data_IF_751052692939
#
_entry.id   IF_751052692939
#
_cell.length_a   1.000
_cell.length_b   1.000
_cell.length_c   1.000
_cell.angle_alpha   90.00
_cell.angle_beta   90.00
_cell.angle_gamma   90.00
#
_symmetry.space_group_name_H-M   'P 1'
#
loop_
_entity.id
_entity.type
_entity.pdbx_description
1 polymer ?
#
# COMPACT_ATOMS: atom_id res chain seq x y z
N UNK A 1 7.61 23.78 -12.48
CA UNK A 1 8.92 25.02 -12.84
C UNK A 1 9.35 26.12 -12.23
N UNK A 2 9.12 26.57 -10.81
CA UNK A 2 10.10 27.66 -10.07
C UNK A 2 11.37 27.12 -9.78
N UNK A 3 12.56 28.00 -10.48
CA UNK A 3 13.89 27.45 -9.90
C UNK A 3 14.41 28.89 -9.11
N UNK A 4 14.16 28.74 -7.88
CA UNK A 4 15.31 29.68 -6.45
C UNK A 4 16.31 29.77 -6.24
N UNK A 5 16.98 30.57 -6.11
CA UNK A 5 18.16 30.65 -6.01
C UNK A 5 19.16 30.13 -5.35
N UNK A 6 20.62 29.92 -5.54
CA UNK A 6 21.19 29.76 -3.97
C UNK A 6 21.76 30.99 -3.64
N UNK A 7 22.16 31.13 -2.50
CA UNK A 7 23.12 32.13 -1.78
C UNK A 7 24.44 31.32 -1.36
N UNK A 8 25.58 31.14 -1.44
CA UNK A 8 26.73 31.30 -1.26
C UNK A 8 27.75 32.07 -1.31
N UNK A 9 27.68 32.44 0.62
CA UNK A 9 29.00 33.73 0.98
C UNK A 9 29.95 32.64 0.83
N UNK A 10 30.85 33.54 0.39
CA UNK A 10 32.22 33.13 0.32
C UNK A 10 32.73 34.66 1.36
N UNK A 11 33.51 34.05 2.15
CA UNK A 11 34.34 35.38 3.14
C UNK A 11 35.16 35.23 2.63
N UNK A 12 36.27 36.00 2.35
CA UNK A 12 37.61 36.63 1.78
C UNK A 12 38.60 36.80 2.52
N UNK A 13 39.58 36.05 1.90
CA UNK A 13 41.28 35.74 3.28
C UNK A 13 41.87 36.98 3.01
N UNK A 14 42.22 37.96 3.50
CA UNK A 14 43.36 39.03 3.47
C UNK A 14 44.60 38.69 4.48
N UNK A 15 45.15 38.17 3.93
CA UNK A 15 47.04 38.25 4.24
C UNK A 15 47.16 39.58 4.05
N UNK A 16 47.94 39.90 4.72
CA UNK A 16 49.05 40.57 5.23
C UNK A 16 50.29 40.32 6.14
N UNK A 17 51.37 39.92 5.06
CA UNK A 17 52.30 39.70 5.23
C UNK A 17 53.29 40.88 6.04
N UNK A 18 53.93 41.13 6.92
CA UNK A 18 54.90 42.20 6.77
C UNK A 18 56.12 40.90 8.31
N UNK A 19 57.26 41.06 7.39
CA UNK A 19 58.64 40.44 7.69
C UNK A 19 59.05 41.66 8.78
N UNK A 20 59.29 41.28 9.84
CA UNK A 20 60.90 42.24 10.61
C UNK A 20 61.57 41.32 11.23
N UNK A 21 62.98 40.66 10.76
CA UNK A 21 63.86 40.81 11.82
C UNK A 21 64.35 40.36 12.97
N UNK A 22 64.78 39.40 13.10
CA UNK A 22 65.81 38.71 13.56
C UNK A 22 66.68 39.56 14.93
N UNK A 23 67.12 38.95 15.66
CA UNK A 23 67.72 39.53 16.72
C UNK A 23 67.08 40.64 17.80
N UNK A 24 66.59 40.19 18.63
CA UNK A 24 67.03 40.71 20.48
C UNK A 24 66.48 39.21 21.12
N UNK A 25 67.14 39.32 21.89
CA UNK A 25 67.46 38.46 23.53
C UNK A 25 67.33 37.24 23.30
N UNK A 26 67.96 36.37 23.25
CA UNK A 26 68.17 35.37 24.12
C UNK A 26 68.49 36.00 25.79
N UNK A 27 68.30 36.86 26.48
CA UNK A 27 67.88 37.05 27.68
C UNK A 27 67.21 36.80 28.59
N UNK A 28 65.75 36.41 28.45
CA UNK A 28 65.16 35.96 30.12
C UNK A 28 64.79 33.98 30.02
N UNK A 29 65.72 33.49 30.63
CA UNK A 29 65.63 32.77 31.40
C UNK A 29 64.51 32.33 32.10
N UNK A 30 64.45 31.10 31.20
CA UNK A 30 65.03 29.92 31.74
C UNK A 30 64.40 29.73 33.68
N UNK A 31 63.02 29.66 33.94
CA UNK A 31 62.78 29.82 35.01
C UNK A 31 61.08 29.37 35.17
N UNK A 32 60.52 28.42 34.62
CA UNK A 32 59.21 28.04 35.10
C UNK A 32 59.48 26.25 34.87
N UNK A 33 59.94 25.60 35.03
CA UNK A 33 59.70 23.67 34.75
C UNK A 33 59.15 24.34 36.14
N UNK A 34 57.77 24.34 35.96
CA UNK A 34 56.68 23.90 37.20
C UNK A 34 55.47 23.47 36.57
N UNK A 35 55.14 22.15 36.65
CA UNK A 35 53.84 21.58 35.23
C UNK A 35 54.13 20.96 34.41
N UNK A 36 55.15 19.82 34.42
CA UNK A 36 54.99 18.63 33.49
C UNK A 36 53.56 18.22 34.20
N UNK A 37 52.39 18.67 32.84
CA UNK A 37 51.46 18.02 32.99
C UNK A 37 51.25 16.85 32.75
N UNK A 38 51.02 15.81 33.89
CA UNK A 38 50.54 14.49 33.70
C UNK A 38 49.79 14.13 32.22
N UNK A 39 50.60 14.26 30.90
CA UNK A 39 49.88 14.02 29.96
C UNK A 39 49.19 12.17 30.17
N UNK A 40 48.29 12.50 30.61
CA UNK A 40 47.90 10.87 31.01
C UNK A 40 46.92 10.86 29.32
N UNK A 41 47.92 9.20 28.62
CA UNK A 41 47.72 9.64 27.31
C UNK A 41 45.75 9.69 27.46
N UNK A 42 45.53 9.72 25.90
CA UNK A 42 43.93 10.57 25.88
C UNK A 42 43.06 9.15 25.94
N UNK A 43 43.35 8.20 25.73
CA UNK A 43 43.17 6.34 25.36
C UNK A 43 42.88 6.45 27.35
N UNK A 44 44.00 6.38 27.92
CA UNK A 44 44.02 6.39 29.47
C UNK A 44 42.71 7.21 30.52
N UNK A 45 42.99 8.45 29.86
CA UNK A 45 41.48 9.46 30.46
C UNK A 45 40.22 9.01 29.75
N UNK A 46 39.85 8.74 28.86
CA UNK A 46 38.66 7.64 28.08
C UNK A 46 38.34 6.52 29.22
N UNK A 47 39.32 5.96 29.59
CA UNK A 47 39.12 4.40 30.10
C UNK A 47 38.77 4.92 31.50
N UNK A 48 39.06 6.25 31.97
CA UNK A 48 38.97 6.48 33.48
C UNK A 48 37.47 7.29 33.49
N UNK A 49 37.22 7.70 32.30
CA UNK A 49 35.67 8.42 32.19
C UNK A 49 34.55 7.07 31.88
N UNK A 50 34.55 6.49 31.08
CA UNK A 50 33.89 5.66 30.78
C UNK A 50 33.41 4.10 32.04
N UNK A 51 34.78 4.52 33.11
CA UNK A 51 34.51 3.59 34.03
C UNK A 51 33.68 4.51 35.38
N UNK A 52 34.12 5.68 35.03
CA UNK A 52 33.09 6.60 36.24
C UNK A 52 31.67 6.92 35.83
N UNK A 53 31.44 7.32 34.11
CA UNK A 53 29.87 7.47 33.95
C UNK A 53 29.45 6.35 33.11
N UNK A 54 29.89 4.88 33.93
CA UNK A 54 29.11 3.08 33.32
C UNK A 54 27.83 3.50 33.72
N UNK A 55 27.56 4.00 34.92
CA UNK A 55 26.39 3.82 34.73
C UNK A 55 25.03 4.73 33.38
N UNK A 56 25.56 5.86 33.77
CA UNK A 56 25.13 6.80 32.71
C UNK A 56 24.74 6.30 31.39
N UNK A 57 26.08 5.72 30.57
CA UNK A 57 27.16 5.16 29.71
C UNK A 57 25.24 3.51 29.45
N UNK A 58 25.20 2.53 30.01
CA UNK A 58 24.28 1.94 30.33
C UNK A 58 23.14 2.46 30.22
N UNK A 59 22.30 3.17 30.92
CA UNK A 59 21.36 4.24 30.81
C UNK A 59 20.52 4.18 29.44
N UNK A 60 22.05 5.02 28.90
CA UNK A 60 21.48 5.47 27.14
C UNK A 60 21.39 3.88 26.59
N UNK A 61 22.57 3.20 26.82
CA UNK A 61 22.32 1.80 26.06
C UNK A 61 21.08 1.30 26.34
N UNK A 62 20.27 1.21 27.34
CA UNK A 62 18.82 0.77 27.89
C UNK A 62 17.83 1.31 27.18
N UNK A 63 17.77 2.68 26.69
CA UNK A 63 16.67 3.92 26.03
C UNK A 63 17.40 3.36 24.80
N UNK A 64 17.88 2.84 24.21
CA UNK A 64 17.84 2.64 22.67
C UNK A 64 17.38 1.15 22.57
N UNK A 65 16.36 0.49 23.52
CA UNK A 65 15.48 -0.83 23.33
C UNK A 65 16.74 -2.03 22.78
N UNK A 66 17.57 -1.51 23.23
CA UNK A 66 18.84 -2.78 22.51
C UNK A 66 18.86 -2.72 21.09
N UNK A 67 19.29 -1.31 20.62
CA UNK A 67 19.65 -1.36 19.38
C UNK A 67 21.44 -1.22 19.52
N UNK A 68 22.06 -0.61 20.63
CA UNK A 68 23.45 -0.34 20.98
C UNK A 68 23.70 -1.50 22.42
N UNK A 69 24.71 -2.09 22.11
CA UNK A 69 25.12 -2.51 23.41
C UNK A 69 25.59 -1.93 24.29
N UNK A 70 26.41 -1.76 25.72
CA UNK A 70 27.20 -0.71 26.35
C UNK A 70 28.38 -0.67 25.76
N UNK A 71 29.15 -1.42 24.96
CA UNK A 71 30.45 -1.68 24.69
C UNK A 71 30.33 -0.59 23.15
N UNK A 72 29.16 -0.69 22.20
CA UNK A 72 28.80 0.02 21.32
C UNK A 72 28.88 1.54 21.58
N UNK A 73 28.07 1.85 22.62
CA UNK A 73 27.78 3.18 23.22
C UNK A 73 28.91 3.95 23.62
N UNK A 74 30.37 2.89 24.04
CA UNK A 74 31.35 3.75 24.71
C UNK A 74 32.07 4.09 23.26
N UNK A 75 32.36 3.04 22.50
CA UNK A 75 33.05 3.82 21.35
C UNK A 75 31.82 4.64 20.01
N UNK A 76 31.10 4.92 20.60
CA UNK A 76 30.45 6.28 19.86
C UNK A 76 30.90 6.94 20.91
N UNK A 77 30.47 7.56 22.35
CA UNK A 77 31.28 8.12 23.30
C UNK A 77 32.51 8.43 22.66
N UNK A 78 33.62 7.68 22.31
CA UNK A 78 34.94 8.59 21.71
C UNK A 78 34.80 8.98 20.01
N UNK A 79 34.08 8.50 19.36
CA UNK A 79 33.80 9.35 18.23
C UNK A 79 33.21 10.73 18.05
N UNK A 80 32.21 10.86 19.23
CA UNK A 80 31.49 11.94 19.56
C UNK A 80 32.58 12.95 20.12
N UNK A 81 33.54 12.32 20.89
CA UNK A 81 34.28 13.01 21.72
C UNK A 81 34.93 14.18 20.47
N UNK A 82 35.80 13.55 19.67
CA UNK A 82 35.94 13.91 18.36
C UNK A 82 35.39 14.50 17.47
N UNK A 83 34.30 14.52 17.12
CA UNK A 83 33.47 15.05 16.43
C UNK A 83 33.02 17.05 17.33
N UNK A 84 33.00 16.65 18.47
CA UNK A 84 32.89 18.02 19.29
C UNK A 84 33.90 18.78 19.31
N UNK A 85 35.42 18.23 19.23
CA UNK A 85 36.49 18.72 19.62
C UNK A 85 36.87 19.41 18.28
N UNK A 86 36.30 18.48 17.20
CA UNK A 86 36.61 19.38 15.74
C UNK A 86 35.25 20.40 15.94
N UNK A 87 34.64 20.93 15.87
CA UNK A 87 33.15 21.87 15.91
C UNK A 87 34.05 23.19 16.76
N UNK A 88 34.35 22.58 18.16
CA UNK A 88 34.96 23.74 19.02
C UNK A 88 36.63 24.15 18.91
N UNK A 89 37.52 23.03 17.88
CA UNK A 89 38.58 24.15 17.50
C UNK A 89 39.75 23.47 18.57
N UNK A 90 39.00 22.54 19.82
CA UNK A 90 40.35 21.73 20.89
C UNK A 90 39.81 21.03 21.32
N UNK A 91 40.59 19.99 21.59
CA UNK A 91 39.97 18.21 22.02
C UNK A 91 39.25 18.70 23.10
N UNK A 92 38.35 17.64 23.68
CA UNK A 92 37.22 16.90 24.62
C UNK A 92 38.38 16.56 25.74
N UNK A 93 38.40 17.27 26.90
CA UNK A 93 39.17 16.84 28.11
C UNK A 93 38.37 15.94 28.78
N UNK A 94 38.78 15.10 28.60
CA UNK A 94 37.57 13.80 29.75
C UNK A 94 38.12 13.77 30.71
N UNK A 95 38.97 14.51 31.67
CA UNK A 95 39.37 15.04 32.80
C UNK A 95 38.85 16.05 33.42
N UNK A 96 37.87 16.94 32.67
CA UNK A 96 37.44 18.27 33.17
C UNK A 96 35.72 17.55 33.13
N UNK A 97 34.75 17.69 34.15
CA UNK A 97 33.39 17.31 34.27
C UNK A 97 32.80 17.89 33.11
N UNK A 98 32.69 19.27 32.94
CA UNK A 98 31.81 20.19 31.97
C UNK A 98 32.28 19.41 30.59
N UNK A 99 33.00 18.79 30.19
CA UNK A 99 33.41 18.57 28.76
C UNK A 99 33.24 16.74 28.62
N UNK A 100 32.76 16.03 29.95
CA UNK A 100 32.23 14.54 30.35
C UNK A 100 30.65 15.27 30.19
N UNK A 101 29.69 15.89 30.78
CA UNK A 101 28.43 16.12 30.59
C UNK A 101 27.96 16.45 29.19
N UNK A 102 28.56 17.18 28.77
CA UNK A 102 29.01 17.40 27.02
C UNK A 102 28.52 16.50 26.13
N UNK A 103 29.94 15.43 26.08
CA UNK A 103 29.38 14.28 25.93
C UNK A 103 28.17 13.47 25.88
N UNK A 104 28.15 13.07 26.95
CA UNK A 104 27.03 12.61 27.13
C UNK A 104 25.89 13.02 26.94
N UNK A 105 25.41 14.61 26.76
CA UNK A 105 24.39 14.99 26.40
C UNK A 105 24.14 14.86 24.80
N UNK A 106 25.09 15.15 24.09
CA UNK A 106 25.43 14.87 22.67
C UNK A 106 25.06 13.10 22.44
N UNK A 107 25.56 12.34 23.26
CA UNK A 107 25.25 10.89 22.93
C UNK A 107 24.03 10.56 23.18
N UNK A 108 23.33 11.01 24.33
CA UNK A 108 21.95 10.57 24.60
C UNK A 108 21.30 11.62 22.92
N UNK A 109 21.50 12.82 22.85
CA UNK A 109 20.62 13.08 21.53
C UNK A 109 20.88 12.49 20.47
N UNK A 110 21.83 11.91 19.94
CA UNK A 110 22.43 11.57 18.90
C UNK A 110 21.33 9.86 18.83
N UNK A 111 21.60 9.12 20.12
CA UNK A 111 20.95 7.91 19.85
C UNK A 111 20.04 7.75 20.57
N UNK A 112 19.54 8.85 21.14
CA UNK A 112 17.80 8.51 21.78
C UNK A 112 17.06 9.19 21.69
N UNK A 113 17.62 11.03 21.16
CA UNK A 113 16.32 11.47 20.86
C UNK A 113 16.17 12.12 19.06
N UNK A 114 17.42 12.12 18.65
CA UNK A 114 17.22 11.57 17.33
C UNK A 114 17.22 10.56 16.47
N UNK A 115 17.75 9.38 16.88
CA UNK A 115 17.11 8.29 16.22
C UNK A 115 15.51 8.32 16.50
N UNK A 116 15.37 8.16 15.32
CA UNK A 116 13.70 8.06 14.70
C UNK A 116 12.73 7.15 15.58
N UNK A 117 11.81 7.64 16.41
CA UNK A 117 10.82 6.42 17.21
C UNK A 117 10.64 5.97 16.39
N UNK A 118 10.08 5.53 15.35
CA UNK A 118 9.80 4.77 14.34
C UNK A 118 10.77 3.40 14.41
N UNK A 119 11.87 3.79 13.91
CA UNK A 119 12.80 2.69 13.87
C UNK A 119 13.05 1.82 15.53
N UNK A 120 13.03 3.01 16.48
CA UNK A 120 13.40 2.65 17.88
C UNK A 120 12.20 1.55 18.15
N UNK A 121 11.14 1.45 17.86
CA UNK A 121 9.78 0.72 18.70
C UNK A 121 9.71 0.00 16.92
N UNK A 122 9.88 -0.01 15.88
CA UNK A 122 9.56 -1.38 14.97
C UNK A 122 10.25 -2.90 15.64
N UNK A 123 9.28 -3.52 15.06
CA UNK A 123 9.39 -4.83 14.80
C UNK A 123 10.45 -5.22 14.49
N UNK A 124 11.76 -5.93 14.97
CA UNK A 124 12.78 -6.37 14.24
C UNK A 124 12.66 -8.03 13.82
N UNK A 125 12.31 -8.30 12.05
CA UNK A 125 11.92 -9.50 11.93
C UNK A 125 13.30 -10.57 12.02
N UNK A 126 14.65 -9.66 12.02
CA UNK A 126 15.83 -10.93 12.06
C UNK A 126 16.64 -10.50 13.39
N UNK A 127 15.66 -9.98 14.68
CA UNK A 127 15.82 -10.43 15.76
C UNK A 127 15.63 -11.49 16.73
N UNK A 128 16.47 -12.72 17.23
CA UNK A 128 16.07 -13.79 17.95
C UNK A 128 14.97 -14.78 17.46
N UNK A 129 15.13 -14.89 16.11
CA UNK A 129 14.36 -15.65 15.19
C UNK A 129 14.90 -17.19 15.46
N UNK A 130 15.90 -17.25 16.69
CA UNK A 130 16.48 -18.67 16.67
C UNK A 130 16.06 -19.25 18.11
N UNK A 131 15.40 -17.90 18.65
CA UNK A 131 14.86 -18.24 19.93
C UNK A 131 13.33 -18.85 19.91
N UNK A 132 13.33 -19.54 20.51
CA UNK A 132 11.52 -20.81 21.05
C UNK A 132 10.92 -19.85 21.33
N UNK A 133 10.67 -18.70 21.43
CA UNK A 133 9.47 -17.74 21.90
C UNK A 133 9.09 -16.91 21.04
N UNK A 134 9.73 -16.53 20.24
CA UNK A 134 9.64 -15.92 18.77
C UNK A 134 8.73 -16.32 18.10
N UNK A 135 8.15 -17.42 18.23
CA UNK A 135 7.27 -18.69 17.14
C UNK A 135 5.56 -17.60 17.02
N UNK A 136 5.09 -17.57 18.09
CA UNK A 136 3.81 -16.73 18.38
C UNK A 136 3.71 -15.20 17.91
N UNK A 137 4.99 -14.55 17.65
CA UNK A 137 4.76 -13.03 17.37
C UNK A 137 5.17 -13.36 15.57
N UNK A 138 5.72 -13.88 15.39
CA UNK A 138 6.34 -14.26 14.31
C UNK A 138 4.88 -14.67 13.16
N UNK A 139 4.59 -15.90 13.79
CA UNK A 139 3.39 -16.52 13.07
C UNK A 139 2.13 -15.56 12.74
N UNK A 140 2.01 -14.50 13.97
CA UNK A 140 1.51 -13.18 14.02
C UNK A 140 1.86 -12.25 12.87
N UNK A 141 2.39 -12.00 12.65
CA UNK A 141 2.96 -11.56 11.54
C UNK A 141 3.16 -12.01 10.16
N UNK A 142 3.45 -13.32 9.72
CA UNK A 142 3.26 -13.72 8.76
C UNK A 142 1.96 -13.79 7.80
N UNK A 143 0.97 -13.55 9.09
CA UNK A 143 -0.38 -14.02 9.11
C UNK A 143 -0.57 -12.90 8.02
N UNK A 144 0.24 -11.30 8.58
CA UNK A 144 -0.07 -9.92 8.20
C UNK A 144 0.39 -9.50 6.66
N UNK A 145 1.96 -10.59 7.00
CA UNK A 145 2.77 -10.58 5.66
C UNK A 145 2.28 -11.51 4.31
N UNK A 146 1.21 -12.10 4.39
CA UNK A 146 0.80 -13.16 3.24
C UNK A 146 -0.26 -12.37 2.45
N UNK A 147 0.42 -11.83 1.59
CA UNK A 147 -0.10 -11.21 0.25
C UNK A 147 -1.47 -11.91 0.00
N UNK A 148 -2.72 -11.15 -0.49
CA UNK A 148 -3.89 -12.20 -0.59
C UNK A 148 -3.46 -12.96 -1.94
N UNK A 149 -4.22 -14.17 -2.15
CA UNK A 149 -4.01 -15.18 -3.23
C UNK A 149 -4.18 -14.14 -4.60
N UNK A 150 -5.17 -13.45 -4.64
CA UNK A 150 -5.18 -12.84 -5.87
C UNK A 150 -3.86 -11.74 -6.16
N UNK A 151 -2.81 -11.86 -5.74
CA UNK A 151 -1.82 -11.22 -5.87
C UNK A 151 -0.60 -11.92 -6.52
N UNK A 152 -0.74 -13.21 -6.34
CA UNK A 152 0.22 -14.46 -7.08
C UNK A 152 0.01 -14.20 -8.14
N UNK A 153 1.11 -13.68 -9.36
CA UNK A 153 1.16 -14.38 -10.88
C UNK A 153 0.39 -14.95 -11.40
N UNK A 154 0.29 -16.43 -10.68
CA UNK A 154 -0.21 -17.44 -11.21
C UNK A 154 -1.32 -17.49 -11.26
N UNK A 155 -1.88 -16.89 -10.00
CA UNK A 155 -3.42 -17.50 -9.78
C UNK A 155 -3.86 -15.48 -10.80
N UNK A 156 -3.22 -14.99 -10.73
CA UNK A 156 -3.86 -14.00 -11.96
C UNK A 156 -3.73 -13.98 -13.09
N UNK A 157 -2.66 -14.97 -13.45
CA UNK A 157 -2.71 -15.47 -14.85
C UNK A 157 -3.84 -16.58 -14.94
N UNK A 158 -4.36 -17.29 -14.35
CA UNK A 158 -4.91 -18.23 -14.73
C UNK A 158 -6.66 -17.49 -15.01
N UNK A 159 -6.76 -17.15 -13.69
CA UNK A 159 -8.24 -16.09 -14.08
C UNK A 159 -8.37 -15.48 -15.31
N UNK A 160 -7.50 -14.24 -15.38
CA UNK A 160 -7.07 -13.51 -16.94
C UNK A 160 -7.46 -14.95 -18.33
N UNK A 161 -6.92 -16.19 -18.33
CA UNK A 161 -6.96 -16.89 -19.05
C UNK A 161 -8.04 -17.04 -19.27
N UNK A 162 -8.84 -17.81 -18.14
CA UNK A 162 -10.07 -17.91 -18.19
C UNK A 162 -11.26 -17.31 -18.24
N UNK A 163 -11.26 -15.94 -18.12
CA UNK A 163 -11.86 -14.99 -18.60
C UNK A 163 -11.70 -14.53 -20.10
N UNK A 164 -10.63 -15.16 -20.59
CA UNK A 164 -10.34 -14.98 -22.18
C UNK A 164 -10.89 -16.30 -23.24
N UNK A 165 -10.50 -17.35 -22.52
CA UNK A 165 -11.52 -18.50 -23.06
C UNK A 165 -12.87 -18.21 -23.11
N UNK A 166 -13.63 -17.76 -21.90
CA UNK A 166 -15.02 -17.72 -21.98
C UNK A 166 -15.99 -16.38 -22.87
N UNK A 167 -14.28 -15.38 -22.90
CA UNK A 167 -14.75 -14.93 -24.34
C UNK A 167 -14.82 -15.04 -25.74
N UNK A 168 -13.87 -15.73 -25.92
CA UNK A 168 -13.89 -16.43 -27.02
C UNK A 168 -15.16 -17.48 -27.80
N UNK A 169 -15.41 -18.41 -26.64
CA UNK A 169 -16.79 -18.59 -26.63
C UNK A 169 -17.83 -17.69 -26.62
N UNK A 170 -18.09 -16.40 -26.22
CA UNK A 170 -19.11 -15.31 -26.60
C UNK A 170 -18.96 -14.41 -27.77
N UNK A 171 -17.53 -14.77 -28.33
CA UNK A 171 -17.49 -13.63 -29.45
C UNK A 171 -17.74 -14.44 -30.92
N UNK A 172 -17.81 -15.98 -30.39
CA UNK A 172 -18.44 -17.13 -31.51
C UNK A 172 -19.56 -17.08 -31.15
N UNK A 173 -20.64 -16.52 -30.76
CA UNK A 173 -22.16 -16.58 -30.67
C UNK A 173 -22.63 -15.42 -31.40
N UNK A 174 -23.49 -15.39 -32.22
CA UNK A 174 -24.52 -13.99 -32.99
C UNK A 174 -25.48 -14.25 -31.94
N UNK A 175 -25.24 -13.63 -30.58
CA UNK A 175 -26.54 -13.19 -30.11
C UNK A 175 -26.36 -12.10 -29.72
N UNK A 176 -27.64 -11.19 -29.67
CA UNK A 176 -27.92 -10.04 -28.50
C UNK A 176 -27.37 -10.27 -27.38
N UNK A 177 -27.03 -10.97 -26.61
CA UNK A 177 -26.92 -11.35 -25.61
C UNK A 177 -25.16 -11.33 -25.45
N UNK A 178 -24.62 -12.15 -26.16
CA UNK A 178 -23.10 -12.14 -27.00
C UNK A 178 -22.65 -10.25 -26.60
N UNK A 179 -23.44 -10.28 -28.01
CA UNK A 179 -22.95 -8.95 -28.00
C UNK A 179 -23.09 -7.53 -27.06
N UNK A 180 -23.90 -7.59 -25.93
CA UNK A 180 -23.78 -7.03 -25.09
C UNK A 180 -22.47 -6.72 -24.04
N UNK A 181 -22.57 -8.48 -23.51
CA UNK A 181 -21.59 -8.82 -23.24
C UNK A 181 -19.99 -8.03 -23.68
N UNK A 182 -19.63 -8.65 -24.75
CA UNK A 182 -18.80 -7.80 -25.91
C UNK A 182 -18.33 -6.31 -25.15
N UNK A 183 -19.56 -5.64 -25.27
CA UNK A 183 -19.89 -3.78 -25.58
C UNK A 183 -19.31 -3.23 -23.62
N UNK A 184 -20.15 -4.25 -22.75
CA UNK A 184 -19.75 -4.29 -21.26
C UNK A 184 -18.17 -4.68 -20.91
N UNK A 185 -17.73 -5.31 -21.87
CA UNK A 185 -16.36 -5.84 -21.66
C UNK A 185 -15.01 -4.68 -22.23
N UNK A 186 -15.76 -3.95 -23.05
CA UNK A 186 -14.94 -2.93 -23.79
C UNK A 186 -14.87 -1.76 -23.09
N UNK A 187 -16.24 -1.71 -22.38
CA UNK A 187 -16.25 0.13 -21.49
C UNK A 187 -16.37 -0.44 -19.86
N UNK A 188 -15.13 -1.67 -19.57
CA UNK A 188 -15.06 -2.00 -18.38
C UNK A 188 -16.10 -2.05 -17.57
N UNK A 189 -17.15 -2.36 -17.89
CA UNK A 189 -18.51 -2.95 -17.28
C UNK A 189 -18.95 -1.53 -16.76
N UNK A 190 -18.80 -0.30 -17.26
CA UNK A 190 -19.32 1.09 -16.77
C UNK A 190 -20.94 1.14 -18.08
N UNK A 191 -22.05 0.76 -17.24
CA UNK A 191 -23.33 0.86 -17.75
C UNK A 191 -23.75 2.66 -18.16
N UNK A 192 -22.89 2.98 -17.54
CA UNK A 192 -23.79 4.59 -18.04
C UNK A 192 -23.35 4.91 -18.95
N UNK A 193 -21.48 4.85 -19.15
CA UNK A 193 -21.05 4.94 -20.21
C UNK A 193 -21.17 4.21 -21.91
N UNK A 194 -21.87 2.80 -21.36
CA UNK A 194 -22.21 2.14 -22.28
C UNK A 194 -23.69 2.64 -23.06
N UNK A 195 -24.19 3.31 -22.28
CA UNK A 195 -25.87 3.69 -22.32
C UNK A 195 -25.67 5.16 -23.11
N UNK A 196 -24.86 6.23 -22.72
CA UNK A 196 -24.40 7.48 -23.25
C UNK A 196 -24.37 6.79 -24.96
N UNK A 197 -22.88 5.78 -24.84
CA UNK A 197 -22.61 5.82 -26.34
C UNK A 197 -23.72 5.09 -27.19
N UNK A 198 -24.54 4.18 -26.69
CA UNK A 198 -25.94 4.23 -27.25
C UNK A 198 -26.80 4.56 -27.70
N UNK A 199 -26.92 5.78 -26.97
CA UNK A 199 -28.02 7.04 -27.09
C UNK A 199 -29.12 6.29 -26.18
N UNK A 200 -29.14 5.74 -25.36
CA UNK A 200 -30.30 5.00 -23.97
C UNK A 200 -29.88 5.42 -22.89
N UNK A 201 -31.50 5.66 -22.65
CA UNK A 201 -31.33 5.62 -21.12
C UNK A 201 -31.02 4.84 -20.23
N UNK A 202 -30.15 4.67 -19.59
CA UNK A 202 -29.41 3.49 -18.55
C UNK A 202 -30.34 2.19 -17.95
N UNK A 203 -31.62 2.69 -17.27
CA UNK A 203 -32.95 2.02 -16.90
C UNK A 203 -33.51 0.72 -18.32
N UNK A 204 -33.33 1.38 -19.62
CA UNK A 204 -33.50 0.82 -20.83
C UNK A 204 -32.85 -0.02 -21.19
N UNK A 205 -31.61 -0.10 -20.97
CA UNK A 205 -29.97 -0.64 -21.48
C UNK A 205 -29.95 -1.93 -20.40
N UNK A 206 -30.45 -1.90 -18.54
CA UNK A 206 -30.38 -2.52 -17.92
C UNK A 206 -31.66 -3.66 -18.06
N UNK A 207 -32.89 -2.90 -18.72
CA UNK A 207 -34.04 -4.12 -19.05
C UNK A 207 -33.65 -4.95 -20.28
N UNK A 208 -33.12 -4.51 -21.31
CA UNK A 208 -32.65 -5.04 -22.30
C UNK A 208 -31.65 -6.35 -21.91
N UNK A 209 -30.83 -6.32 -21.31
CA UNK A 209 -29.53 -7.08 -20.81
C UNK A 209 -29.97 -7.61 -19.66
N UNK A 210 -31.50 -7.27 -19.05
CA UNK A 210 -32.10 -8.21 -17.82
C UNK A 210 -33.06 -9.87 -19.21
N UNK A 211 -33.43 -8.74 -19.98
CA UNK A 211 -34.51 -9.69 -20.73
C UNK A 211 -33.81 -10.53 -21.58
N UNK A 212 -31.77 -10.12 -21.87
CA UNK A 212 -31.27 -11.10 -22.99
C UNK A 212 -30.57 -12.36 -22.12
N UNK A 213 -30.33 -11.87 -20.15
CA UNK A 213 -30.47 -13.15 -19.46
C UNK A 213 -31.22 -14.02 -19.18
N UNK A 214 -32.70 -13.49 -18.88
CA UNK A 214 -33.76 -14.28 -19.61
C UNK A 214 -33.89 -15.65 -20.38
N UNK A 215 -33.56 -14.90 -21.54
CA UNK A 215 -33.91 -15.86 -22.52
C UNK A 215 -32.76 -16.75 -22.70
N UNK A 216 -31.18 -15.99 -22.44
CA UNK A 216 -30.17 -17.25 -21.91
C UNK A 216 -30.66 -18.36 -21.20
N UNK A 217 -31.29 -18.26 -20.11
CA UNK A 217 -31.51 -18.59 -19.24
C UNK A 217 -32.82 -20.10 -19.42
N UNK A 218 -33.56 -19.32 -20.41
CA UNK A 218 -34.54 -20.34 -21.28
C UNK A 218 -33.88 -21.46 -22.19
N UNK A 219 -32.83 -21.00 -23.06
CA UNK A 219 -32.12 -21.69 -23.77
C UNK A 219 -30.58 -21.98 -23.67
N UNK A 220 -30.46 -22.00 -23.14
CA UNK A 220 -29.16 -22.39 -22.49
C UNK A 220 -27.87 -23.47 -23.80
N UNK A 221 -28.80 -24.38 -24.50
CA UNK A 221 -28.04 -25.05 -25.49
C UNK A 221 -28.01 -23.98 -27.31
N UNK A 222 -28.84 -23.47 -27.06
CA UNK A 222 -28.28 -21.66 -28.18
C UNK A 222 -26.90 -21.52 -28.04
N UNK A 223 -26.29 -21.57 -27.17
CA UNK A 223 -24.62 -20.73 -26.49
C UNK A 223 -23.51 -21.55 -26.78
N UNK A 224 -23.97 -23.09 -26.46
CA UNK A 224 -23.05 -24.08 -26.24
C UNK A 224 -22.51 -25.27 -27.23
N UNK A 225 -23.38 -24.40 -28.44
CA UNK A 225 -22.85 -25.81 -30.03
C UNK A 225 -23.16 -26.73 -29.44
N UNK A 226 -23.57 -27.14 -28.82
CA UNK A 226 -23.94 -28.68 -28.31
C UNK A 226 -25.11 -29.39 -29.64
N UNK A 227 -26.23 -28.40 -29.40
CA UNK A 227 -27.38 -28.76 -30.02
C UNK A 227 -27.23 -27.83 -31.49
N UNK A 228 -27.77 -28.91 -32.93
CA UNK A 228 -28.11 -28.68 -33.92
C UNK A 228 -29.48 -28.62 -34.42
N UNK A 229 -29.87 -27.57 -34.73
CA UNK A 229 -31.16 -27.57 -35.45
C UNK A 229 -31.03 -28.34 -36.20
N UNK A 230 -31.99 -29.44 -36.47
CA UNK A 230 -32.29 -29.98 -38.07
C UNK A 230 -32.66 -29.34 -39.10
N UNK A 231 -31.95 -29.81 -40.63
CA UNK A 231 -32.57 -29.44 -41.52
C UNK A 231 -33.93 -29.15 -41.74
N UNK A 232 -34.73 -30.34 -41.22
CA UNK A 232 -36.02 -30.43 -41.41
C UNK A 232 -36.73 -30.18 -40.57
N UNK A 233 -36.01 -29.33 -39.40
CA UNK A 233 -36.93 -28.49 -38.31
C UNK A 233 -38.61 -27.76 -39.13
N UNK A 234 -39.35 -28.42 -38.08
CA UNK A 234 -40.74 -27.71 -38.92
C UNK A 234 -41.51 -27.41 -37.43
N UNK A 235 -41.34 -25.93 -37.41
CA UNK A 235 -42.00 -25.34 -36.25
C UNK A 235 -43.68 -25.71 -35.73
N UNK A 236 -43.90 -25.71 -34.68
CA UNK A 236 -45.56 -26.16 -33.97
C UNK A 236 -46.30 -24.74 -34.91
N UNK A 237 -46.95 -25.40 -35.94
CA UNK A 237 -48.15 -23.93 -36.15
C UNK A 237 -49.13 -24.51 -34.99
N UNK A 238 -49.86 -23.19 -34.87
CA UNK A 238 -50.73 -23.04 -33.76
C UNK A 238 -51.91 -23.75 -35.18
N UNK A 239 -52.46 -24.53 -33.95
CA UNK A 239 -54.24 -25.07 -34.58
C UNK A 239 -54.51 -23.83 -35.14
N UNK A 240 -55.41 -23.75 -36.13
CA UNK A 240 -56.25 -22.93 -36.56
C UNK A 240 -57.40 -23.23 -35.72
N UNK A 241 -58.04 -21.99 -34.94
CA UNK A 241 -58.95 -22.21 -34.46
C UNK A 241 -60.34 -22.05 -36.04
N UNK A 242 -60.91 -23.69 -36.05
CA UNK A 242 -62.01 -22.96 -37.45
C UNK A 242 -63.08 -22.37 -36.75
N UNK A 243 -62.90 -21.16 -37.18
CA UNK A 243 -64.17 -20.13 -36.85
C UNK A 243 -65.89 -21.07 -37.44
N UNK A 244 -66.28 -21.91 -36.47
CA UNK A 244 -68.06 -22.08 -36.57
C UNK A 244 -68.32 -20.52 -37.15
N UNK A 245 -68.91 -20.38 -38.52
CA UNK A 245 -69.63 -19.32 -38.75
C UNK A 245 -70.92 -19.04 -38.02
N UNK A 246 -70.73 -18.56 -37.62
CA UNK A 246 -71.72 -17.80 -36.81
C UNK A 246 -72.86 -17.38 -38.41
N UNK A 247 -73.48 -17.87 -38.91
CA UNK A 247 -74.86 -17.46 -39.89
C UNK A 247 -75.64 -16.54 -38.99
N UNK A 248 -75.12 -15.14 -38.61
CA UNK A 248 -76.77 -14.32 -38.04
C UNK A 248 -75.56 -12.70 -38.90
N UNK A 249 -76.65 -12.90 -40.18
CA UNK A 249 -76.79 -11.73 -40.93
C UNK A 249 -77.33 -10.53 -39.76
N UNK A 250 -76.62 -9.41 -39.93
CA UNK A 250 -77.58 -7.78 -39.53
C UNK A 250 -76.19 -6.61 -39.96
N UNK A 251 -76.73 -5.72 -40.73
CA UNK A 251 -75.84 -4.55 -41.59
C UNK A 251 -75.14 -3.51 -40.95
N UNK A 252 -74.18 -3.45 -41.08
CA UNK A 252 -73.67 -1.27 -41.62
C UNK A 252 -73.53 -1.14 -40.27
N UNK A 253 -72.15 -0.38 -39.82
CA UNK A 253 -71.73 0.46 -38.75
C UNK A 253 -70.78 0.19 -38.05
N UNK A 254 -69.50 0.06 -38.09
CA UNK A 254 -68.56 0.52 -37.08
C UNK A 254 -67.68 -0.69 -36.84
N UNK A 255 -66.99 -0.91 -37.13
CA UNK A 255 -65.32 -2.30 -36.52
C UNK A 255 -64.84 -1.56 -35.34
N UNK A 256 -65.59 -0.90 -34.08
CA UNK A 256 -64.34 -1.06 -33.04
C UNK A 256 -63.51 -1.58 -32.89
N UNK A 257 -62.19 -1.27 -32.86
CA UNK A 257 -61.14 -1.77 -32.65
C UNK A 257 -61.00 -2.41 -31.25
N UNK A 258 -61.73 -3.18 -30.54
CA UNK A 258 -61.33 -3.38 -28.97
C UNK A 258 -59.96 -3.65 -28.71
N UNK A 259 -59.02 -3.24 -28.60
CA UNK A 259 -57.99 -3.39 -27.60
C UNK A 259 -57.61 -4.32 -26.90
N UNK A 260 -56.82 -5.82 -26.86
CA UNK A 260 -56.71 -6.37 -25.95
C UNK A 260 -55.91 -6.21 -24.81
N UNK A 261 -56.95 -5.87 -23.99
CA UNK A 261 -56.48 -5.09 -22.63
C UNK A 261 -55.59 -6.10 -22.08
N UNK A 262 -53.98 -5.65 -21.05
CA UNK A 262 -53.19 -6.46 -20.56
C UNK A 262 -53.94 -6.24 -19.27
N UNK A 263 -54.49 -7.56 -19.39
CA UNK A 263 -55.32 -8.21 -17.90
C UNK A 263 -53.58 -8.60 -16.98
N UNK A 264 -54.01 -7.39 -16.00
CA UNK A 264 -53.34 -7.85 -14.47
C UNK A 264 -53.57 -9.13 -14.18
N UNK A 265 -52.61 -10.26 -14.71
CA UNK A 265 -52.64 -11.54 -13.84
C UNK A 265 -52.39 -11.36 -12.19
N UNK A 266 -53.26 -11.20 -11.21
CA UNK A 266 -52.62 -10.86 -9.77
C UNK A 266 -51.87 -12.10 -9.43
N UNK A 267 -50.95 -11.71 -9.27
CA UNK A 267 -49.84 -12.91 -8.55
C UNK A 267 -50.19 -12.79 -6.72
N UNK A 268 -51.02 -14.36 -6.41
CA UNK A 268 -51.19 -15.22 -5.67
C UNK A 268 -49.77 -15.33 -5.31
N UNK A 269 -49.32 -14.59 -4.20
CA UNK A 269 -48.81 -15.17 -2.95
C UNK A 269 -49.72 -16.14 -2.10
N UNK A 270 -49.17 -17.19 -2.48
CA UNK A 270 -49.11 -18.40 -1.43
C UNK A 270 -48.03 -17.95 0.07
N UNK A 271 -49.12 -17.62 1.18
CA UNK A 271 -48.42 -17.49 2.40
C UNK A 271 -47.99 -18.89 2.70
N UNK A 272 -46.65 -19.30 3.51
CA UNK A 272 -46.94 -20.76 3.56
C UNK A 272 -46.67 -20.53 5.07
N UNK A 273 -47.70 -21.41 6.52
CA UNK A 273 -47.79 -20.57 7.73
C UNK A 273 -46.79 -21.89 7.99
N UNK A 274 -45.54 -21.41 9.15
CA UNK A 274 -44.68 -21.57 9.85
C UNK A 274 -45.01 -21.78 11.03
N UNK A 275 -45.61 -23.70 11.43
CA UNK A 275 -45.81 -23.61 12.47
C UNK A 275 -44.68 -24.10 13.32
N UNK A 276 -44.52 -23.13 14.67
CA UNK A 276 -44.18 -23.53 16.08
C UNK A 276 -45.14 -24.23 16.55
N UNK A 277 -44.08 -24.96 17.03
CA UNK A 277 -44.51 -26.16 18.45
C UNK A 277 -43.67 -26.15 19.58
N UNK A 278 -43.31 -25.91 20.62
CA UNK A 278 -42.73 -26.40 21.55
C UNK A 278 -41.83 -27.19 21.97
#
# INVERSE_FOLDING_TARGET
MVVRQFGILKADVKCRHHFLTSTCLWRLLRTSAIGRWNMANPADAFLAFARLKRANLRSIAFKTCGEYTVDDVMGEAWLIADRIGRKRGFDVDFGNVDDQETVLAWLFNELVRFADKQTRYAVRLDKDWDQEDAGAAVEALSRFLIAPEAFDPAVAHELEDGRQERMAVVKHSYSQAAAYLILLERFTWDMDGLADHLNVVAGTLQNRIQQCAAWIRQQPSLFDRVCVIELNFVPWVRKQVIERQAVDSLPSGQLVWAGCGWDESEISFKVHPTGHSA
#
